data_IF_253556119730
#
_entry.id   IF_253556119730
#
_cell.length_a   1.000
_cell.length_b   1.000
_cell.length_c   1.000
_cell.angle_alpha   90.00
_cell.angle_beta   90.00
_cell.angle_gamma   90.00
#
_symmetry.space_group_name_H-M   'P 1'
#
loop_
_entity.id
_entity.type
_entity.pdbx_description
1 polymer ?
#
# COMPACT_ATOMS: atom_id res chain seq x y z
N UNK A 1 -18.29 -18.75 -13.39
CA UNK A 1 -17.73 -18.42 -12.26
C UNK A 1 -16.18 -18.37 -12.21
N UNK A 2 -15.09 -19.24 -12.90
CA UNK A 2 -13.81 -18.85 -12.73
C UNK A 2 -13.03 -17.68 -13.36
N UNK A 3 -13.97 -17.48 -14.44
CA UNK A 3 -13.71 -16.03 -15.26
C UNK A 3 -13.40 -14.55 -14.74
N UNK A 4 -14.97 -15.17 -13.65
CA UNK A 4 -15.31 -13.89 -12.90
C UNK A 4 -14.45 -14.00 -12.31
N UNK A 5 -13.88 -14.46 -10.99
CA UNK A 5 -13.08 -14.25 -9.94
C UNK A 5 -11.56 -13.47 -10.57
N UNK A 6 -11.01 -13.96 -11.84
CA UNK A 6 -10.20 -13.65 -12.26
C UNK A 6 -10.40 -12.15 -12.76
N UNK A 7 -11.25 -12.15 -13.43
CA UNK A 7 -11.76 -10.58 -13.53
C UNK A 7 -11.58 -9.12 -12.60
N UNK A 8 -12.40 -10.15 -11.52
CA UNK A 8 -12.71 -9.07 -10.34
C UNK A 8 -11.01 -9.01 -9.27
N UNK A 9 -10.11 -9.98 -9.72
CA UNK A 9 -8.79 -9.91 -8.79
C UNK A 9 -7.72 -9.17 -9.71
N UNK A 10 -8.18 -9.29 -11.27
CA UNK A 10 -6.88 -8.35 -11.83
C UNK A 10 -7.77 -6.51 -11.86
N UNK A 11 -9.21 -6.58 -11.22
CA UNK A 11 -9.95 -5.14 -11.32
C UNK A 11 -8.81 -4.84 -9.61
N UNK A 12 -9.34 -5.49 -9.26
CA UNK A 12 -9.05 -5.25 -7.71
C UNK A 12 -7.56 -4.69 -7.27
N UNK A 13 -6.52 -5.56 -8.41
CA UNK A 13 -5.10 -4.73 -8.31
C UNK A 13 -4.72 -3.85 -9.22
N UNK A 14 -5.60 -3.09 -10.07
CA UNK A 14 -5.89 -2.29 -10.80
C UNK A 14 -6.21 -0.93 -10.08
N UNK A 15 -6.72 -1.47 -8.79
CA UNK A 15 -7.46 -0.40 -8.04
C UNK A 15 -6.71 -0.18 -6.66
N UNK A 16 -5.79 -1.37 -6.01
CA UNK A 16 -4.81 -0.95 -5.59
C UNK A 16 -3.21 -0.64 -5.82
N UNK A 17 -3.23 0.92 -5.53
CA UNK A 17 -1.68 1.51 -6.11
C UNK A 17 -1.08 1.18 -4.78
N UNK A 18 -1.29 1.20 -3.51
CA UNK A 18 -0.34 0.72 -2.46
C UNK A 18 0.31 -0.88 -3.20
N UNK A 19 -0.46 -1.71 -3.12
CA UNK A 19 -0.03 -3.04 -2.67
C UNK A 19 0.73 -3.65 -4.17
N UNK A 20 0.59 -2.87 -5.19
CA UNK A 20 1.58 -3.00 -6.15
C UNK A 20 2.82 -2.26 -6.10
N UNK A 21 3.01 -1.23 -5.72
CA UNK A 21 3.95 -0.61 -5.24
C UNK A 21 5.07 -1.73 -4.16
N UNK A 22 4.01 -2.30 -3.24
CA UNK A 22 5.05 -3.16 -2.19
C UNK A 22 4.82 -4.29 -2.31
N UNK A 23 4.79 -4.61 -3.19
CA UNK A 23 4.42 -6.57 -3.21
C UNK A 23 5.84 -6.81 -3.76
N UNK A 24 6.85 -6.16 -4.23
CA UNK A 24 8.12 -6.53 -4.80
C UNK A 24 9.01 -5.22 -5.31
N UNK A 25 9.40 -4.68 -4.20
CA UNK A 25 10.17 -3.66 -3.74
C UNK A 25 11.47 -3.55 -4.20
N UNK A 26 12.43 -2.92 -4.90
CA UNK A 26 13.37 -3.20 -5.72
C UNK A 26 14.98 -2.34 -4.17
N UNK A 27 15.40 -3.22 -4.08
CA UNK A 27 16.49 -3.34 -2.98
C UNK A 27 16.05 -3.84 -1.52
N UNK A 28 14.87 -4.44 -1.42
CA UNK A 28 13.73 -4.51 0.14
C UNK A 28 14.10 -2.90 0.49
N UNK A 29 13.75 -1.83 -0.29
CA UNK A 29 13.66 -0.49 0.12
C UNK A 29 12.13 0.23 -0.93
N UNK A 30 11.44 1.02 -0.25
CA UNK A 30 10.58 2.00 -0.54
C UNK A 30 10.80 3.69 -0.15
N UNK A 31 10.33 4.25 -1.07
CA UNK A 31 10.20 5.71 -0.73
C UNK A 31 8.62 6.05 -0.48
N UNK A 32 8.69 6.41 0.81
CA UNK A 32 7.00 6.27 1.25
C UNK A 32 7.01 8.32 1.51
N UNK A 33 6.82 9.18 0.17
CA UNK A 33 6.37 10.43 0.75
C UNK A 33 5.31 11.06 -0.25
N UNK A 34 4.55 11.84 0.94
CA UNK A 34 3.58 12.72 -0.10
C UNK A 34 3.55 14.26 0.10
N UNK A 35 3.56 14.17 -1.19
CA UNK A 35 3.57 16.10 -1.57
C UNK A 35 4.62 16.77 -1.26
N UNK A 36 6.38 15.92 -1.59
CA UNK A 36 7.48 16.45 -0.59
C UNK A 36 7.71 15.98 0.89
N UNK A 37 6.30 16.13 1.83
CA UNK A 37 6.81 15.24 2.95
C UNK A 37 6.75 13.78 2.83
N UNK A 38 7.97 13.17 3.34
CA UNK A 38 8.56 11.62 3.80
C UNK A 38 7.44 11.48 5.38
N UNK A 39 7.09 9.99 5.05
CA UNK A 39 6.95 9.09 5.97
C UNK A 39 7.68 9.10 7.32
N UNK A 40 7.48 9.37 9.00
CA UNK A 40 7.94 8.87 9.25
C UNK A 40 8.16 7.41 9.81
N UNK A 41 7.58 6.00 9.02
CA UNK A 41 7.79 4.70 9.26
C UNK A 41 9.29 4.66 8.65
N UNK A 42 9.99 3.57 9.45
CA UNK A 42 11.00 3.28 9.41
C UNK A 42 11.23 1.91 8.47
N UNK A 43 10.35 1.10 8.87
CA UNK A 43 10.03 0.47 7.70
C UNK A 43 8.46 -0.51 7.61
N UNK A 44 8.20 -1.50 6.71
CA UNK A 44 6.80 -1.98 6.81
C UNK A 44 6.92 -3.40 6.26
N UNK A 45 6.01 -4.38 7.25
CA UNK A 45 5.85 -5.53 6.39
C UNK A 45 5.62 -6.14 5.21
N UNK A 46 6.27 -7.09 4.64
CA UNK A 46 5.62 -7.47 3.13
C UNK A 46 4.39 -7.91 3.37
N UNK A 47 3.92 -8.79 4.31
CA UNK A 47 2.56 -8.94 4.33
C UNK A 47 1.80 -7.85 5.10
N UNK A 48 0.76 -7.95 4.48
CA UNK A 48 -0.49 -6.56 4.47
C UNK A 48 0.32 -5.21 4.35
N UNK A 49 1.27 -5.10 3.14
CA UNK A 49 2.24 -4.29 3.23
C UNK A 49 1.51 -2.99 2.14
N UNK A 50 0.64 -3.46 1.36
CA UNK A 50 -0.35 -2.31 0.70
C UNK A 50 -0.88 -1.14 1.57
N UNK A 51 -1.43 -1.87 2.65
CA UNK A 51 -2.56 -1.51 4.03
C UNK A 51 -1.29 -0.91 4.60
N UNK A 52 0.10 -1.19 4.95
CA UNK A 52 0.62 -0.59 5.88
C UNK A 52 1.32 0.47 5.14
N UNK A 53 1.54 0.62 4.37
CA UNK A 53 1.65 1.64 3.16
C UNK A 53 1.27 2.80 3.32
N UNK A 54 -0.33 2.42 3.19
CA UNK A 54 -1.55 3.75 3.23
C UNK A 54 -1.40 4.26 4.66
N UNK A 55 -1.35 3.30 5.68
CA UNK A 55 -0.86 4.26 7.13
C UNK A 55 0.46 5.17 7.47
N UNK A 56 1.40 4.19 6.40
CA UNK A 56 2.74 5.28 6.69
C UNK A 56 2.72 6.99 6.05
N UNK A 57 1.84 6.47 4.69
CA UNK A 57 1.45 7.60 3.60
C UNK A 57 1.21 8.70 4.51
N UNK A 58 -0.17 8.03 5.17
CA UNK A 58 -1.10 9.06 6.60
C UNK A 58 -0.28 9.67 8.03
N UNK A 59 0.69 8.57 8.09
CA UNK A 59 1.92 9.19 9.22
C UNK A 59 2.57 9.71 8.46
N UNK A 60 2.69 10.34 7.60
CA UNK A 60 3.60 11.92 6.88
C UNK A 60 3.98 13.21 7.69
N UNK A 61 5.04 13.82 7.63
CA UNK A 61 5.14 14.63 8.23
C UNK A 61 4.11 15.82 8.08
N UNK A 62 3.79 16.67 9.24
CA UNK A 62 2.73 17.09 9.15
C UNK A 62 2.43 18.56 8.37
N UNK A 63 1.71 18.82 7.33
CA UNK A 63 2.16 19.98 6.03
C UNK A 63 1.23 21.06 6.86
N UNK A 64 2.16 22.25 7.00
CA UNK A 64 1.34 23.66 7.47
C UNK A 64 -0.15 23.82 6.77
N UNK A 65 -0.04 22.85 5.15
CA UNK A 65 -1.33 23.29 4.45
C UNK A 65 -2.33 22.24 5.19
N UNK A 66 -3.74 22.32 5.05
CA UNK A 66 -4.93 21.14 5.17
C UNK A 66 -5.09 20.86 3.89
N UNK A 67 -4.28 20.07 3.92
CA UNK A 67 -4.63 18.96 2.23
C UNK A 67 -5.03 17.66 2.51
N UNK A 68 -6.11 16.93 2.50
CA UNK A 68 -7.13 15.89 2.57
C UNK A 68 -6.14 14.87 1.08
N UNK A 69 -5.45 15.39 0.61
CA UNK A 69 -5.52 14.66 -0.95
C UNK A 69 -6.58 14.74 -2.10
N UNK A 70 -6.03 14.18 -2.55
CA UNK A 70 -7.65 13.97 -3.89
C UNK A 70 -8.84 13.19 -2.59
N UNK A 71 -9.92 13.86 -2.79
CA UNK A 71 -10.99 13.22 -1.78
C UNK A 71 -12.07 12.84 -3.33
N UNK A 72 -12.87 11.84 -2.60
CA UNK A 72 -14.14 11.44 -3.89
C UNK A 72 -15.28 11.38 -2.61
N UNK A 73 -16.07 12.17 -3.21
CA UNK A 73 -17.36 12.42 -2.16
C UNK A 73 -17.12 12.36 -0.46
N UNK A 74 -16.31 13.33 -0.06
CA UNK A 74 -15.69 14.08 1.18
C UNK A 74 -14.76 12.93 2.04
N UNK A 75 -14.55 11.70 1.17
CA UNK A 75 -13.08 10.86 1.43
C UNK A 75 -12.16 10.51 0.91
N UNK A 76 -11.11 10.54 1.66
CA UNK A 76 -9.71 10.81 1.19
C UNK A 76 -9.51 9.22 0.03
N UNK A 77 -8.83 9.71 -1.01
CA UNK A 77 -8.80 8.52 -1.78
C UNK A 77 -7.64 7.92 -1.23
N UNK A 78 -6.72 8.12 -0.28
CA UNK A 78 -5.86 7.11 0.50
C UNK A 78 -6.87 5.72 1.25
N UNK A 79 -8.11 6.29 2.11
CA UNK A 79 -8.63 5.75 2.60
C UNK A 79 -9.17 4.65 1.61
N UNK A 80 -9.57 5.08 0.40
CA UNK A 80 -10.24 3.89 -0.54
C UNK A 80 -8.93 3.14 -0.90
N UNK A 81 -7.91 3.74 -1.49
CA UNK A 81 -6.94 2.79 -1.49
C UNK A 81 -6.74 1.76 -0.43
N UNK A 82 -6.28 1.84 0.72
CA UNK A 82 -6.03 1.28 2.06
C UNK A 82 -7.56 -0.01 1.63
N UNK A 83 -8.23 0.41 1.81
CA UNK A 83 -9.29 -0.56 1.67
C UNK A 83 -9.09 -1.62 0.68
N UNK A 84 -8.58 -1.38 -0.63
CA UNK A 84 -8.75 -2.04 -1.57
C UNK A 84 -7.35 -3.13 -1.62
N UNK A 85 -6.47 -2.21 -0.97
CA UNK A 85 -5.29 -2.77 -0.72
C UNK A 85 -5.20 -4.14 0.25
N UNK A 86 -6.18 -4.04 1.25
CA UNK A 86 -6.18 -4.98 2.21
C UNK A 86 -6.49 -5.81 1.63
N UNK A 87 -7.73 -5.53 0.35
CA UNK A 87 -8.54 -6.82 -0.23
C UNK A 87 -7.46 -7.91 -1.41
N UNK A 88 -6.23 -6.63 -1.83
CA UNK A 88 -5.36 -7.36 -2.64
C UNK A 88 -4.30 -8.22 -2.01
N UNK A 89 -3.74 -7.17 -0.86
CA UNK A 89 -2.84 -7.81 0.21
C UNK A 89 -3.09 -8.91 0.68
N UNK A 90 -4.54 -9.47 0.93
CA UNK A 90 -5.08 -10.59 1.22
C UNK A 90 -5.15 -11.71 -0.26
N UNK A 91 -5.32 -11.78 -1.26
CA UNK A 91 -5.23 -12.07 -2.45
C UNK A 91 -3.52 -12.66 -2.79
N UNK A 92 -2.71 -12.00 -2.05
CA UNK A 92 -1.02 -12.05 -2.69
C UNK A 92 -0.48 -12.29 -1.08
N UNK A 93 -1.15 -12.67 -0.70
CA UNK A 93 -0.98 -13.53 1.10
C UNK A 93 0.09 -14.40 0.76
N UNK A 94 -0.47 -15.52 0.12
CA UNK A 94 0.57 -16.70 -0.06
C UNK A 94 1.90 -16.85 -0.44
N UNK A 95 2.07 -15.68 -1.47
CA UNK A 95 3.31 -15.13 -2.05
C UNK A 95 4.35 -14.21 -0.35
N UNK A 96 3.32 -13.02 -0.28
CA UNK A 96 3.83 -12.39 0.81
C UNK A 96 4.50 -13.18 1.70
N UNK A 97 3.88 -13.84 2.33
CA UNK A 97 3.98 -14.79 3.70
C UNK A 97 5.76 -15.40 3.82
N UNK A 98 6.03 -15.99 2.15
CA UNK A 98 6.92 -16.71 1.86
C UNK A 98 8.33 -15.54 1.45
N UNK A 99 7.74 -14.23 1.14
CA UNK A 99 9.24 -13.65 0.56
C UNK A 99 9.59 -13.05 1.93
N UNK A 100 8.05 -12.90 3.21
CA UNK A 100 8.35 -12.30 4.43
C UNK A 100 9.43 -12.61 5.13
N UNK A 101 9.59 -14.31 5.14
CA UNK A 101 10.06 -15.34 6.08
C UNK A 101 12.00 -15.04 4.95
N UNK A 102 11.66 -14.89 4.13
CA UNK A 102 12.99 -14.68 3.11
C UNK A 102 13.70 -13.47 3.19
N UNK A 103 13.07 -12.69 3.46
CA UNK A 103 13.63 -11.01 2.97
C UNK A 103 13.35 -10.23 4.64
N UNK A 104 12.60 -10.43 5.62
CA UNK A 104 11.60 -9.31 6.41
C UNK A 104 11.33 -8.63 5.70
N UNK A 105 11.28 -7.31 6.89
CA UNK A 105 10.35 -6.24 6.33
C UNK A 105 10.99 -5.59 5.56
N UNK A 106 10.30 -4.52 4.93
CA UNK A 106 10.72 -3.57 3.81
C UNK A 106 11.30 -2.41 4.37
N UNK A 107 12.70 -1.94 4.20
CA UNK A 107 13.10 -0.49 4.52
C UNK A 107 11.92 0.83 3.79
N UNK A 108 11.60 2.07 4.70
CA UNK A 108 10.98 2.74 4.09
C UNK A 108 11.97 3.80 4.50
N UNK A 109 12.29 4.67 3.43
CA UNK A 109 13.48 6.20 3.38
C UNK A 109 14.90 5.79 4.08
#
# INVERSE_FOLDING_TARGET
MKNIIYLISVSLVCISCATVKTINPKDNQIDITHRGHKSYCESIPRVYSGASYSFCLMNSEPSETVNHGSTLNNVPFVAIDAVFSVAADTVVLPYTVVTQAQHGNIKVN
#
